data_IF_372999310616
#
_entry.id   IF_372999310616
#
_cell.length_a   1.000
_cell.length_b   1.000
_cell.length_c   1.000
_cell.angle_alpha   90.00
_cell.angle_beta   90.00
_cell.angle_gamma   90.00
#
_symmetry.space_group_name_H-M   'P 1'
#
loop_
_entity.id
_entity.type
_entity.pdbx_description
1 polymer ?
#
# COMPACT_ATOMS: atom_id res chain seq x y z
N UNK A 1 25.84 -46.72 71.49
CA UNK A 1 26.87 -46.67 69.82
C UNK A 1 25.38 -45.18 69.30
N UNK A 2 26.31 -44.15 69.09
CA UNK A 2 26.43 -43.18 67.97
C UNK A 2 25.08 -42.28 68.33
N UNK A 3 24.63 -41.51 68.89
CA UNK A 3 25.38 -39.90 68.42
C UNK A 3 23.64 -39.40 67.79
N UNK A 4 22.56 -38.89 68.02
CA UNK A 4 22.83 -37.88 67.14
C UNK A 4 21.76 -36.53 68.41
N UNK A 5 22.07 -35.40 68.84
CA UNK A 5 21.34 -34.45 68.79
C UNK A 5 21.37 -33.22 67.62
N UNK A 6 20.48 -32.41 68.12
CA UNK A 6 20.50 -31.13 68.28
C UNK A 6 19.26 -30.49 68.14
N UNK A 7 19.16 -29.05 68.53
CA UNK A 7 17.80 -28.96 69.22
C UNK A 7 16.79 -27.82 68.49
N UNK A 8 15.94 -26.78 68.65
CA UNK A 8 15.15 -26.65 68.21
C UNK A 8 15.52 -25.68 68.41
N UNK A 9 15.94 -24.25 67.19
CA UNK A 9 16.02 -23.18 67.06
C UNK A 9 14.30 -22.39 67.13
N UNK A 10 14.05 -21.34 67.95
CA UNK A 10 13.21 -20.91 67.76
C UNK A 10 13.29 -19.56 66.36
N UNK A 11 12.64 -19.67 65.09
CA UNK A 11 12.73 -18.38 64.51
C UNK A 11 12.04 -17.31 64.68
N UNK A 12 12.38 -15.92 65.20
CA UNK A 12 10.97 -14.65 65.31
C UNK A 12 11.39 -14.82 63.62
N UNK A 13 9.97 -14.93 63.01
CA UNK A 13 9.12 -13.72 61.82
C UNK A 13 8.67 -12.88 62.58
N UNK A 14 9.61 -11.56 62.02
CA UNK A 14 9.03 -10.57 62.40
C UNK A 14 7.97 -10.14 60.89
N UNK A 15 6.76 -9.76 61.46
CA UNK A 15 5.34 -9.21 60.54
C UNK A 15 5.87 -8.07 60.14
N UNK A 16 6.43 -8.02 58.39
CA UNK A 16 6.13 -6.97 57.72
C UNK A 16 4.92 -6.34 56.72
N UNK A 17 4.18 -5.40 57.89
CA UNK A 17 2.97 -4.98 57.69
C UNK A 17 3.39 -4.49 56.28
N UNK A 18 3.55 -4.34 54.76
CA UNK A 18 3.72 -3.66 53.89
C UNK A 18 2.14 -3.19 53.52
N UNK A 19 2.20 -2.02 53.80
CA UNK A 19 1.13 -0.88 53.69
C UNK A 19 1.25 -0.98 52.14
N UNK A 20 -0.04 -1.80 51.52
CA UNK A 20 -0.18 -1.51 49.90
C UNK A 20 -1.25 -0.63 49.96
N UNK A 21 -0.47 0.89 49.65
CA UNK A 21 -0.88 1.91 48.80
C UNK A 21 -1.28 1.81 47.50
N UNK A 22 -2.74 1.27 46.78
CA UNK A 22 -2.96 1.03 46.19
C UNK A 22 -3.02 2.58 45.24
N UNK A 23 -1.50 2.85 44.71
CA UNK A 23 -2.28 4.28 43.68
C UNK A 23 -2.57 3.57 42.48
N UNK A 24 -4.27 4.16 42.46
CA UNK A 24 -4.73 4.29 41.56
C UNK A 24 -4.40 5.18 40.14
N UNK A 25 -3.89 4.08 39.39
CA UNK A 25 -3.11 4.57 37.95
C UNK A 25 -4.20 4.98 37.11
N UNK A 26 -4.95 6.60 37.44
CA UNK A 26 -5.98 7.46 36.54
C UNK A 26 -5.46 7.24 35.58
N UNK A 27 -6.03 7.02 34.12
CA UNK A 27 -5.87 6.28 33.11
C UNK A 27 -5.69 8.22 32.71
N UNK A 28 -4.76 8.62 32.59
CA UNK A 28 -5.07 10.14 31.75
C UNK A 28 -5.69 9.88 30.23
N UNK A 29 -6.82 10.03 30.20
CA UNK A 29 -7.33 10.46 28.55
C UNK A 29 -6.71 11.41 28.11
N UNK A 30 -6.05 11.23 27.17
CA UNK A 30 -4.80 12.02 26.41
C UNK A 30 -6.14 13.55 25.89
N UNK A 31 -5.21 15.05 26.24
CA UNK A 31 -6.16 15.60 25.77
C UNK A 31 -6.48 15.71 24.61
N UNK A 32 -8.02 16.41 24.20
CA UNK A 32 -8.65 16.63 23.39
C UNK A 32 -7.75 17.37 21.75
N UNK A 33 -6.83 18.21 21.86
CA UNK A 33 -5.96 18.70 21.20
C UNK A 33 -5.15 17.72 20.44
N UNK A 34 -4.90 16.35 20.81
CA UNK A 34 -3.41 15.83 20.58
C UNK A 34 -3.25 14.73 19.27
N UNK A 35 -4.15 14.72 19.16
CA UNK A 35 -4.73 13.47 18.11
C UNK A 35 -4.18 14.05 16.36
N UNK A 36 -4.46 15.21 16.59
CA UNK A 36 -4.53 15.98 15.19
C UNK A 36 -2.95 16.67 14.89
N UNK A 37 -2.13 17.08 13.80
CA UNK A 37 -1.10 17.79 13.65
C UNK A 37 -0.93 18.60 12.79
N UNK A 38 -0.31 19.89 13.21
CA UNK A 38 -0.35 21.35 12.45
C UNK A 38 0.71 20.87 11.25
N UNK A 39 1.58 20.05 11.16
CA UNK A 39 2.69 19.58 10.34
C UNK A 39 1.84 18.55 9.07
N UNK A 40 1.52 19.41 7.61
CA UNK A 40 1.02 19.31 6.79
C UNK A 40 2.05 18.66 5.83
N UNK A 41 3.43 18.92 5.71
CA UNK A 41 4.22 18.09 4.92
C UNK A 41 4.56 17.28 5.35
N UNK A 42 4.75 16.61 4.31
CA UNK A 42 4.59 14.67 4.93
C UNK A 42 6.26 14.41 4.70
N UNK A 43 6.70 15.05 4.34
CA UNK A 43 8.21 15.28 4.85
C UNK A 43 8.79 15.40 5.76
N UNK A 44 8.37 16.37 6.51
CA UNK A 44 8.50 16.27 7.82
C UNK A 44 7.91 15.59 9.04
N UNK A 45 7.05 14.33 8.28
CA UNK A 45 6.68 13.89 9.31
C UNK A 45 7.95 12.37 9.81
N UNK A 46 7.94 12.68 11.60
CA UNK A 46 8.64 12.38 12.37
C UNK A 46 8.02 11.30 12.93
N UNK A 47 9.47 10.74 14.07
CA UNK A 47 8.62 9.29 14.86
C UNK A 47 7.86 10.13 15.98
N UNK A 48 7.98 11.36 16.22
CA UNK A 48 6.78 12.47 17.11
C UNK A 48 5.91 12.77 16.77
N UNK A 49 5.08 12.64 15.26
CA UNK A 49 4.14 13.00 14.31
C UNK A 49 3.22 11.68 14.52
N UNK A 50 3.62 10.43 14.96
CA UNK A 50 2.69 9.07 14.91
C UNK A 50 1.88 9.21 16.03
N UNK A 51 0.55 8.81 15.18
CA UNK A 51 -0.82 8.23 15.87
C UNK A 51 -1.73 9.65 15.36
N UNK A 52 -0.81 10.54 14.92
CA UNK A 52 -1.70 12.23 14.72
C UNK A 52 -2.13 12.10 13.45
N UNK A 53 -3.58 12.55 12.92
CA UNK A 53 -3.39 12.73 11.79
C UNK A 53 -3.54 14.45 10.66
N UNK A 54 -3.23 13.85 9.83
CA UNK A 54 -2.78 15.26 9.01
C UNK A 54 -4.30 15.30 7.98
N UNK A 55 -4.34 16.39 7.38
CA UNK A 55 -5.50 16.68 6.31
C UNK A 55 -4.52 16.76 4.89
N UNK A 56 -5.06 16.14 4.41
CA UNK A 56 -4.59 16.26 2.49
C UNK A 56 -5.76 17.21 1.87
N UNK A 57 -4.63 18.23 1.90
CA UNK A 57 -6.10 19.28 0.71
C UNK A 57 -6.40 18.59 -0.54
N UNK A 58 -8.36 19.40 -0.51
CA UNK A 58 -8.60 18.85 -1.68
C UNK A 58 -8.71 18.28 -2.85
N UNK A 59 -7.47 19.71 -3.29
CA UNK A 59 -6.91 19.51 -4.54
C UNK A 59 -6.06 19.02 -4.91
N UNK A 60 -5.06 18.30 -3.67
CA UNK A 60 -4.12 17.70 -3.90
C UNK A 60 -4.87 16.04 -3.79
N UNK A 61 -5.61 15.64 -3.27
CA UNK A 61 -6.84 14.72 -3.06
C UNK A 61 -6.68 14.50 -4.88
N UNK A 62 -8.12 15.26 -5.26
CA UNK A 62 -8.10 15.36 -6.61
C UNK A 62 -7.35 15.08 -7.92
N UNK A 63 -5.74 15.26 -7.66
CA UNK A 63 -4.73 15.37 -8.43
C UNK A 63 -4.31 13.68 -8.27
N UNK A 64 -4.16 13.41 -6.82
CA UNK A 64 -3.01 12.68 -6.58
C UNK A 64 -3.88 10.91 -6.64
N UNK A 65 -5.53 11.16 -5.78
CA UNK A 65 -6.62 10.31 -5.90
C UNK A 65 -7.47 10.32 -6.64
N UNK A 66 -7.79 10.96 -7.52
CA UNK A 66 -8.80 11.09 -8.50
C UNK A 66 -9.38 9.90 -9.21
N UNK A 67 -8.52 9.10 -9.41
CA UNK A 67 -8.64 7.69 -10.60
C UNK A 67 -8.51 6.52 -9.70
N UNK A 68 -8.12 6.42 -8.53
CA UNK A 68 -8.09 5.83 -7.61
C UNK A 68 -6.68 5.65 -6.81
N UNK A 69 -6.03 4.81 -5.78
CA UNK A 69 -5.26 4.78 -4.45
C UNK A 69 -5.82 4.64 -3.17
N UNK A 70 -7.27 5.15 -2.99
CA UNK A 70 -8.02 5.46 -1.91
C UNK A 70 -9.07 4.11 -1.63
N UNK A 71 -8.76 2.70 -0.75
CA UNK A 71 -9.89 2.09 -0.54
C UNK A 71 -11.30 2.56 -0.32
N UNK A 72 -12.18 1.92 -1.31
CA UNK A 72 -13.55 2.65 -1.53
C UNK A 72 -14.14 2.35 0.04
N UNK A 73 -13.90 1.98 0.63
CA UNK A 73 -14.40 1.74 2.57
C UNK A 73 -13.93 3.40 2.99
N UNK A 74 -12.94 3.89 2.85
CA UNK A 74 -12.25 4.83 3.22
C UNK A 74 -12.85 6.37 2.55
N UNK A 75 -12.92 5.93 0.69
CA UNK A 75 -13.51 7.26 0.07
C UNK A 75 -14.83 7.42 0.37
N UNK A 76 -15.58 6.70 1.34
CA UNK A 76 -17.00 6.22 2.19
C UNK A 76 -16.82 7.30 2.87
N UNK A 77 -15.72 7.23 3.98
CA UNK A 77 -15.66 7.73 5.30
C UNK A 77 -15.34 9.26 4.72
N UNK A 78 -14.22 9.52 3.72
CA UNK A 78 -13.96 10.87 3.07
C UNK A 78 -15.22 11.50 3.03
N UNK A 79 -15.92 11.31 2.07
CA UNK A 79 -16.88 11.74 1.80
C UNK A 79 -18.17 12.04 3.15
N UNK A 80 -18.38 11.21 3.64
CA UNK A 80 -18.99 11.37 4.88
C UNK A 80 -18.17 12.52 6.16
N UNK A 81 -16.86 12.45 5.85
CA UNK A 81 -16.65 13.49 7.02
C UNK A 81 -16.16 14.86 6.62
N UNK A 82 -16.63 15.04 5.16
CA UNK A 82 -16.13 16.09 4.38
C UNK A 82 -15.03 16.51 4.87
N UNK A 83 -13.92 15.54 4.90
CA UNK A 83 -12.41 15.66 5.24
C UNK A 83 -11.46 14.41 4.58
N UNK A 84 -10.20 14.46 4.32
CA UNK A 84 -9.29 13.57 3.86
C UNK A 84 -8.07 13.41 4.69
N UNK A 85 -8.64 13.35 5.93
CA UNK A 85 -7.57 12.70 6.93
C UNK A 85 -6.44 11.29 6.95
N UNK A 86 -5.54 11.78 7.16
CA UNK A 86 -4.74 9.86 6.81
C UNK A 86 -3.81 10.65 8.81
N UNK A 87 -3.84 9.26 9.56
CA UNK A 87 -2.68 8.98 10.30
C UNK A 87 -1.44 8.62 9.96
N UNK A 88 -1.19 9.38 10.96
CA UNK A 88 0.90 9.04 10.41
C UNK A 88 0.98 7.99 11.17
N UNK A 89 1.56 7.00 10.23
CA UNK A 89 1.82 5.99 11.13
C UNK A 89 3.30 4.99 11.19
N UNK A 90 4.04 4.53 11.86
CA UNK A 90 5.48 4.00 11.74
C UNK A 90 6.01 3.69 10.34
N UNK A 91 4.84 2.75 10.02
CA UNK A 91 6.00 1.86 8.76
C UNK A 91 5.77 2.71 7.31
N UNK A 92 5.09 3.90 6.94
CA UNK A 92 5.06 5.51 6.54
C UNK A 92 6.30 5.97 6.75
N UNK A 93 6.49 6.45 8.08
CA UNK A 93 7.90 7.25 8.66
C UNK A 93 9.14 6.65 8.35
N UNK A 94 9.36 5.34 8.64
CA UNK A 94 10.29 4.70 8.30
C UNK A 94 10.66 4.06 6.81
N UNK A 95 9.78 4.05 6.28
CA UNK A 95 10.45 4.51 5.03
C UNK A 95 10.64 5.69 4.59
N UNK A 96 9.75 6.46 4.52
CA UNK A 96 10.33 8.15 4.51
C UNK A 96 12.14 8.12 4.88
N UNK A 97 12.13 7.78 5.91
CA UNK A 97 13.14 8.27 6.77
C UNK A 97 14.39 7.02 5.88
N UNK A 98 14.20 5.95 5.40
CA UNK A 98 14.68 4.76 4.36
C UNK A 98 15.44 6.21 2.72
N UNK A 99 14.21 6.96 2.58
CA UNK A 99 14.67 6.98 1.14
C UNK A 99 15.46 8.28 1.32
N UNK A 100 15.05 9.23 2.39
CA UNK A 100 15.60 10.44 2.65
C UNK A 100 17.34 10.06 2.46
N UNK A 101 17.86 8.72 3.06
CA UNK A 101 19.20 8.24 3.16
C UNK A 101 19.40 7.46 2.32
N UNK A 102 19.13 7.14 0.96
CA UNK A 102 19.20 6.55 -0.10
C UNK A 102 20.04 7.53 -1.22
N UNK A 103 21.09 6.61 -1.59
CA UNK A 103 21.83 7.05 -2.88
C UNK A 103 21.31 7.01 -3.71
N UNK A 104 20.95 7.94 -4.92
CA UNK A 104 20.21 7.62 -6.29
C UNK A 104 20.75 7.31 -7.09
N UNK A 105 22.15 7.03 -6.87
CA UNK A 105 22.95 6.36 -7.82
C UNK A 105 23.46 4.87 -8.17
N UNK A 106 23.13 4.49 -7.09
CA UNK A 106 22.46 2.90 -7.06
C UNK A 106 20.78 2.37 -7.41
N UNK A 107 21.33 1.29 -8.04
CA UNK A 107 20.10 0.65 -8.05
C UNK A 107 19.09 0.82 -7.07
N UNK A 108 17.88 1.12 -7.65
CA UNK A 108 16.68 1.29 -7.01
C UNK A 108 16.16 0.20 -5.76
N UNK A 109 15.95 1.03 -4.96
CA UNK A 109 15.72 0.42 -3.70
C UNK A 109 14.04 0.04 -3.16
N UNK A 110 13.93 -1.13 -3.16
CA UNK A 110 12.47 -2.39 -3.30
C UNK A 110 12.12 -2.44 -1.91
N UNK A 111 11.13 -1.79 -1.52
CA UNK A 111 10.23 -2.05 -0.30
C UNK A 111 9.07 -2.73 -0.29
N UNK A 112 9.00 -3.63 0.40
CA UNK A 112 7.93 -4.26 0.72
C UNK A 112 7.08 -4.15 1.62
N UNK A 113 5.95 -3.73 1.61
CA UNK A 113 4.27 -3.59 2.78
C UNK A 113 3.70 -4.84 2.78
N UNK A 114 3.74 -5.71 4.09
CA UNK A 114 3.40 -6.94 4.37
C UNK A 114 2.81 -6.90 5.77
N UNK A 115 1.73 -7.52 5.75
CA UNK A 115 0.84 -7.40 6.76
C UNK A 115 -0.57 -7.92 6.98
N UNK A 116 -1.53 -7.69 7.91
CA UNK A 116 -2.52 -8.81 8.12
C UNK A 116 -4.03 -7.95 7.50
N UNK A 117 -4.74 -8.06 6.62
CA UNK A 117 -5.78 -7.62 6.04
C UNK A 117 -6.56 -7.03 7.25
N UNK A 118 -6.73 -5.46 6.40
CA UNK A 118 -7.32 -4.50 7.59
C UNK A 118 -6.44 -4.16 8.51
N UNK A 119 -4.74 -4.42 7.89
CA UNK A 119 -3.54 -3.53 8.87
C UNK A 119 -3.20 -2.28 8.27
N UNK A 120 -3.95 -1.56 7.55
CA UNK A 120 -4.07 -0.29 6.98
C UNK A 120 -2.74 -0.16 5.82
N UNK A 121 -2.31 -1.67 5.35
CA UNK A 121 -1.58 -1.37 3.96
C UNK A 121 -1.48 -0.45 2.84
N UNK A 122 -2.86 -0.09 2.36
CA UNK A 122 -2.68 0.64 1.11
C UNK A 122 -3.08 2.39 1.61
N UNK A 123 -3.46 2.65 2.61
CA UNK A 123 -3.59 3.92 3.47
C UNK A 123 -1.99 4.22 3.64
N UNK A 124 -1.38 3.01 3.93
CA UNK A 124 0.20 3.55 4.01
C UNK A 124 0.88 3.96 2.56
N UNK A 125 0.38 3.05 1.69
CA UNK A 125 0.87 3.18 0.48
C UNK A 125 0.80 4.95 -0.29
N UNK A 126 -1.09 5.35 0.32
CA UNK A 126 -1.43 6.04 -0.13
C UNK A 126 -0.72 7.66 0.35
N UNK A 127 0.29 7.50 1.73
CA UNK A 127 0.72 8.01 2.46
C UNK A 127 2.17 8.49 2.07
N UNK A 128 2.58 7.61 1.47
CA UNK A 128 4.03 7.49 0.69
C UNK A 128 3.63 8.13 -1.21
N UNK A 129 2.23 8.05 -1.69
CA UNK A 129 2.08 8.13 -2.89
C UNK A 129 1.77 10.26 -2.66
N UNK A 130 1.11 10.53 -1.26
CA UNK A 130 1.41 12.21 -0.97
C UNK A 130 2.59 12.18 -0.52
N UNK A 131 3.89 11.79 -0.16
CA UNK A 131 5.36 12.16 0.30
C UNK A 131 5.57 12.64 -1.29
N UNK A 132 5.67 11.06 -2.32
CA UNK A 132 6.59 11.20 -3.53
C UNK A 132 5.69 11.99 -4.08
N UNK A 133 4.34 12.89 -4.70
CA UNK A 133 3.55 14.13 -4.79
C UNK A 133 4.39 15.29 -4.85
N UNK A 134 4.33 15.49 -3.14
CA UNK A 134 4.97 16.53 -2.83
C UNK A 134 6.49 17.05 -3.02
N UNK A 135 6.96 15.52 -2.91
CA UNK A 135 8.83 15.74 -3.62
C UNK A 135 8.93 15.90 -5.13
N UNK A 136 7.92 15.98 -5.61
CA UNK A 136 8.34 15.80 -7.23
C UNK A 136 8.63 14.76 -7.88
N UNK A 137 8.84 13.17 -6.98
CA UNK A 137 8.57 12.27 -8.02
C UNK A 137 7.79 12.01 -8.92
N UNK A 138 7.94 11.32 -10.38
CA UNK A 138 6.82 10.83 -11.25
C UNK A 138 6.49 9.61 -10.71
N UNK A 139 5.56 9.76 -10.80
CA UNK A 139 4.65 8.47 -9.86
C UNK A 139 4.12 7.65 -10.38
N UNK A 140 4.34 6.37 -10.43
CA UNK A 140 3.85 4.91 -11.41
C UNK A 140 3.17 4.49 -9.93
N UNK A 141 1.60 4.96 -9.94
CA UNK A 141 1.40 4.52 -8.98
C UNK A 141 -0.11 3.47 -9.63
N UNK A 142 -0.04 2.40 -9.43
CA UNK A 142 -1.13 0.98 -9.65
C UNK A 142 -2.29 0.68 -8.45
N UNK A 143 -3.72 1.52 -8.39
CA UNK A 143 -3.97 1.79 -7.19
C UNK A 143 -4.67 0.27 -6.57
N UNK A 144 -4.36 -0.66 -7.56
CA UNK A 144 -5.01 -2.31 -6.87
C UNK A 144 -4.84 -3.54 -8.24
N UNK A 145 -3.75 -4.09 -8.22
CA UNK A 145 -3.37 -5.29 -9.24
C UNK A 145 -4.56 -6.12 -9.29
N UNK A 146 -5.45 -6.91 -8.51
CA UNK A 146 -6.21 -7.94 -8.49
C UNK A 146 -7.33 -7.11 -9.09
N UNK A 147 -7.79 -6.01 -9.63
CA UNK A 147 -8.94 -5.62 -10.52
C UNK A 147 -8.33 -5.97 -12.02
N UNK A 148 -7.06 -6.21 -12.46
CA UNK A 148 -6.84 -5.79 -13.62
C UNK A 148 -7.24 -7.31 -13.87
N UNK A 149 -6.95 -8.44 -13.19
CA UNK A 149 -7.05 -9.64 -12.63
C UNK A 149 -7.98 -10.33 -12.83
N UNK A 150 -9.37 -9.96 -12.09
CA UNK A 150 -10.67 -10.77 -12.17
C UNK A 150 -11.91 -9.63 -12.69
N UNK A 151 -12.04 -8.46 -12.80
CA UNK A 151 -13.15 -7.62 -13.21
C UNK A 151 -11.93 -6.40 -14.32
N UNK A 152 -11.74 -7.15 -15.57
CA UNK A 152 -10.68 -6.40 -16.75
C UNK A 152 -12.61 -5.78 -17.19
N UNK A 153 -12.58 -4.65 -17.51
CA UNK A 153 -13.92 -3.55 -18.29
C UNK A 153 -14.22 -4.58 -19.67
N UNK A 154 -12.94 -4.64 -20.49
CA UNK A 154 -12.67 -5.15 -22.07
C UNK A 154 -11.24 -6.08 -21.64
N UNK A 155 -11.48 -7.03 -22.59
CA UNK A 155 -9.87 -8.18 -23.24
C UNK A 155 -10.43 -8.03 -25.00
N UNK A 156 -8.83 -7.66 -25.64
CA UNK A 156 -8.86 -7.88 -26.56
C UNK A 156 -7.43 -8.63 -27.16
N UNK A 157 -7.61 -9.05 -28.22
CA UNK A 157 -6.49 -9.93 -28.25
C UNK A 157 -5.08 -9.14 -28.56
N UNK A 158 -4.13 -9.58 -28.47
CA UNK A 158 -2.99 -8.53 -28.21
C UNK A 158 -2.53 -8.78 -30.24
N UNK A 159 -2.30 -7.51 -30.63
CA UNK A 159 -1.55 -7.19 -31.84
C UNK A 159 0.05 -7.41 -32.03
N UNK A 160 0.58 -7.49 -30.99
CA UNK A 160 2.23 -7.10 -30.66
C UNK A 160 2.49 -8.67 -29.73
N UNK A 161 1.87 -8.97 -29.26
CA UNK A 161 2.67 -10.29 -28.47
C UNK A 161 1.32 -11.27 -29.04
N UNK A 162 2.10 -12.27 -29.82
CA UNK A 162 0.57 -13.29 -30.05
C UNK A 162 0.63 -14.04 -28.33
N UNK A 163 -0.57 -14.90 -28.70
CA UNK A 163 -1.56 -15.46 -27.91
C UNK A 163 -1.37 -14.53 -26.13
N UNK A 164 -1.04 -13.40 -26.20
CA UNK A 164 -1.35 -12.26 -25.13
C UNK A 164 -2.36 -11.86 -25.04
N UNK A 165 -3.21 -11.19 -23.99
CA UNK A 165 -4.23 -10.45 -23.61
C UNK A 165 -4.20 -8.88 -23.61
N UNK A 166 -4.68 -8.13 -24.33
CA UNK A 166 -4.72 -6.21 -23.32
C UNK A 166 -5.99 -6.33 -23.29
N UNK A 167 -5.62 -5.43 -22.64
CA UNK A 167 -6.75 -4.93 -21.48
C UNK A 167 -6.98 -3.33 -21.76
N UNK A 168 -7.77 -2.82 -23.13
CA UNK A 168 -7.72 -1.32 -23.51
C UNK A 168 -8.00 -0.42 -22.69
N UNK A 169 -9.55 -0.99 -22.11
CA UNK A 169 -10.14 0.16 -20.88
C UNK A 169 -9.36 0.40 -20.12
N UNK A 170 -8.77 -0.56 -19.36
CA UNK A 170 -7.95 -0.92 -17.97
C UNK A 170 -6.47 0.03 -18.27
N UNK A 171 -5.84 0.09 -19.24
CA UNK A 171 -5.03 0.47 -19.75
C UNK A 171 -5.31 1.98 -20.05
N UNK A 172 -6.30 2.53 -20.86
CA UNK A 172 -6.48 4.07 -20.92
C UNK A 172 -6.83 4.18 -19.37
N UNK A 173 -7.63 3.42 -18.75
CA UNK A 173 -8.06 4.52 -17.50
C UNK A 173 -6.91 4.33 -16.82
N UNK A 174 -5.62 3.81 -16.69
CA UNK A 174 -4.51 3.65 -16.12
C UNK A 174 -3.58 5.02 -16.28
N UNK A 175 -3.72 5.35 -17.70
CA UNK A 175 -3.13 6.07 -18.55
C UNK A 175 -3.52 7.56 -18.03
N UNK A 176 -4.85 7.47 -17.86
CA UNK A 176 -5.29 8.80 -17.55
C UNK A 176 -5.30 9.27 -15.61
N UNK A 177 -5.04 7.79 -15.63
CA UNK A 177 -4.68 8.37 -14.05
C UNK A 177 -3.29 8.84 -13.69
N UNK A 178 -2.51 7.98 -14.44
CA UNK A 178 -0.47 8.60 -14.55
C UNK A 178 -0.39 10.21 -14.65
N UNK A 179 -1.83 10.13 -16.01
CA UNK A 179 -1.40 12.07 -16.66
C UNK A 179 -1.69 13.11 -15.71
N UNK A 180 -2.81 12.79 -14.84
CA UNK A 180 -3.77 13.49 -13.63
C UNK A 180 -2.64 13.57 -12.72
N UNK A 181 -2.19 13.09 -12.10
CA UNK A 181 -0.72 12.67 -11.10
C UNK A 181 0.47 13.45 -11.46
N UNK A 182 0.78 13.30 -12.80
CA UNK A 182 2.58 13.66 -13.48
C UNK A 182 2.22 14.76 -14.38
N UNK A 183 1.24 15.31 -14.68
CA UNK A 183 0.95 16.09 -16.29
C UNK A 183 1.78 17.42 -16.15
N UNK A 184 1.95 17.74 -15.07
CA UNK A 184 2.42 18.74 -14.91
C UNK A 184 3.69 18.97 -14.29
N UNK A 185 4.04 18.02 -13.78
CA UNK A 185 5.53 17.73 -13.41
C UNK A 185 6.46 17.12 -14.83
N UNK A 186 5.87 16.22 -15.87
CA UNK A 186 6.32 15.95 -16.68
C UNK A 186 6.05 17.07 -17.96
N UNK A 187 5.47 18.04 -18.43
CA UNK A 187 5.76 19.22 -18.95
C UNK A 187 7.30 20.10 -18.55
N UNK A 188 7.18 20.19 -16.98
CA UNK A 188 8.40 21.34 -16.10
C UNK A 188 9.43 20.63 -16.62
N UNK A 189 9.58 19.05 -16.26
CA UNK A 189 11.07 18.17 -17.08
C UNK A 189 11.19 18.17 -18.33
N UNK A 190 10.29 18.64 -19.24
CA UNK A 190 10.31 18.36 -20.76
C UNK A 190 10.80 17.26 -20.91
N UNK A 191 10.61 15.83 -20.45
CA UNK A 191 10.56 14.67 -20.86
C UNK A 191 10.43 14.34 -21.91
N UNK A 192 11.19 13.35 -23.30
CA UNK A 192 10.99 13.26 -24.22
C UNK A 192 11.02 11.51 -24.42
N UNK A 193 10.30 11.17 -25.61
CA UNK A 193 10.33 9.77 -26.10
C UNK A 193 12.01 10.17 -27.15
N UNK A 194 12.74 8.51 -26.58
CA UNK A 194 14.07 8.15 -27.08
C UNK A 194 13.71 7.60 -29.02
N UNK A 195 12.44 6.96 -28.92
CA UNK A 195 12.46 6.42 -30.67
C UNK A 195 11.40 6.75 -31.13
N UNK A 196 11.30 6.22 -32.00
CA UNK A 196 9.90 6.53 -32.96
C UNK A 196 9.22 5.22 -32.70
N UNK A 197 7.84 5.57 -32.35
CA UNK A 197 6.58 4.53 -31.96
C UNK A 197 5.21 4.39 -32.56
N UNK A 198 5.83 3.24 -33.68
CA UNK A 198 4.70 3.29 -34.85
C UNK A 198 3.47 2.35 -34.68
N UNK A 199 2.54 2.85 -34.32
CA UNK A 199 0.98 2.13 -33.82
C UNK A 199 0.27 1.94 -34.81
N UNK A 200 0.48 2.60 -35.96
CA UNK A 200 -0.14 2.33 -37.32
C UNK A 200 0.76 2.73 -38.80
N UNK A 201 0.42 2.03 -39.80
CA UNK A 201 0.94 2.78 -41.19
C UNK A 201 0.84 4.61 -40.86
N UNK A 202 -0.25 5.20 -40.05
CA UNK A 202 -0.31 6.55 -40.48
C UNK A 202 0.09 7.23 -39.06
N UNK A 203 0.13 6.54 -38.22
CA UNK A 203 0.31 6.88 -36.41
C UNK A 203 1.27 6.53 -36.07
N UNK A 204 2.26 7.42 -35.98
CA UNK A 204 3.73 7.47 -35.22
C UNK A 204 3.72 8.48 -34.12
N UNK A 205 4.40 8.53 -33.33
CA UNK A 205 5.05 9.27 -32.29
C UNK A 205 6.46 9.19 -32.36
N UNK A 206 7.37 10.15 -32.87
CA UNK A 206 8.85 10.34 -33.39
C UNK A 206 9.92 10.70 -32.12
N UNK A 207 10.87 10.20 -32.55
CA UNK A 207 11.74 10.33 -31.38
C UNK A 207 11.78 12.35 -31.11
N UNK A 208 12.25 12.28 -29.77
CA UNK A 208 12.10 13.65 -29.75
C UNK A 208 10.30 14.50 -28.94
N UNK A 209 9.50 13.70 -29.20
CA UNK A 209 8.30 13.83 -28.88
C UNK A 209 8.15 14.07 -27.77
N UNK A 210 7.58 14.69 -26.91
CA UNK A 210 7.15 14.94 -25.06
C UNK A 210 6.26 13.39 -25.16
N UNK A 211 6.83 13.14 -23.73
CA UNK A 211 6.19 11.76 -22.78
C UNK A 211 4.81 12.08 -23.08
N UNK A 212 4.22 13.39 -22.68
CA UNK A 212 3.31 13.25 -22.96
C UNK A 212 2.16 12.54 -23.73
N UNK A 213 2.87 13.25 -25.18
CA UNK A 213 1.88 12.75 -26.73
C UNK A 213 2.05 11.43 -26.64
N UNK A 214 2.98 10.91 -25.56
CA UNK A 214 2.73 9.02 -25.71
C UNK A 214 1.25 8.70 -25.12
N UNK A 215 1.38 8.93 -23.85
CA UNK A 215 0.25 9.20 -22.56
C UNK A 215 -0.95 9.49 -23.67
N UNK A 216 -1.29 10.46 -24.02
CA UNK A 216 -2.77 11.30 -24.90
C UNK A 216 -2.84 10.04 -26.10
N UNK A 217 -1.71 9.78 -26.95
CA UNK A 217 -2.19 8.84 -27.84
C UNK A 217 -3.00 7.38 -26.90
N UNK A 218 -2.18 6.81 -25.91
CA UNK A 218 -2.50 5.75 -25.40
C UNK A 218 -4.18 5.86 -24.96
N UNK A 219 -4.22 7.29 -24.52
CA UNK A 219 -5.91 7.65 -24.02
C UNK A 219 -6.80 7.50 -25.00
N UNK A 220 -6.14 8.34 -26.15
CA UNK A 220 -7.67 8.73 -27.04
C UNK A 220 -7.24 7.33 -28.28
N UNK A 221 -6.85 6.55 -27.95
CA UNK A 221 -6.31 5.34 -28.99
C UNK A 221 -6.28 4.01 -27.46
N UNK A 222 -7.53 3.53 -27.16
CA UNK A 222 -7.40 2.77 -25.48
C UNK A 222 -6.75 1.35 -26.29
N UNK A 223 -7.24 0.65 -28.01
CA UNK A 223 -6.69 -0.31 -28.27
C UNK A 223 -4.76 -0.32 -28.05
N UNK A 224 -4.25 0.74 -28.19
CA UNK A 224 -2.51 0.93 -28.01
C UNK A 224 -2.39 1.06 -26.99
N UNK A 225 -3.25 0.87 -25.80
CA UNK A 225 -2.91 1.52 -24.70
C UNK A 225 -2.25 0.69 -23.85
N UNK A 226 -2.18 -0.49 -24.11
CA UNK A 226 -1.03 -1.38 -23.01
C UNK A 226 -0.01 -1.35 -23.52
N UNK A 227 0.26 -1.27 -25.38
CA UNK A 227 1.72 -1.20 -25.44
C UNK A 227 2.51 -0.02 -25.34
N UNK A 228 1.67 1.41 -25.63
CA UNK A 228 1.76 2.89 -24.99
C UNK A 228 2.22 2.47 -23.18
N UNK A 229 1.59 2.07 -22.45
CA UNK A 229 2.07 1.93 -21.24
C UNK A 229 3.98 1.13 -21.15
N UNK A 230 3.72 0.22 -21.46
CA UNK A 230 5.00 -0.64 -22.01
C UNK A 230 6.24 0.45 -22.11
N UNK A 231 5.70 1.17 -23.54
CA UNK A 231 6.86 2.18 -23.78
C UNK A 231 6.96 2.78 -22.90
N UNK A 232 5.99 3.96 -22.08
CA UNK A 232 6.27 5.00 -21.11
C UNK A 232 7.24 4.44 -20.34
N UNK A 233 6.82 3.39 -19.58
CA UNK A 233 7.85 2.32 -18.35
C UNK A 233 8.96 2.23 -18.68
N UNK A 234 9.16 2.02 -20.02
CA UNK A 234 10.71 1.68 -20.65
C UNK A 234 11.35 3.44 -20.41
N UNK A 235 10.53 4.24 -21.37
CA UNK A 235 11.39 6.13 -21.29
C UNK A 235 11.49 6.68 -19.90
N UNK A 236 10.79 6.07 -18.80
CA UNK A 236 10.26 6.72 -17.52
C UNK A 236 11.76 5.88 -16.53
N UNK A 237 12.20 4.40 -17.21
CA UNK A 237 13.67 3.85 -16.72
C UNK A 237 14.50 4.80 -16.92
N UNK A 238 14.51 5.07 -18.49
CA UNK A 238 16.10 5.43 -19.38
C UNK A 238 16.11 6.84 -18.92
N UNK A 239 14.80 7.73 -18.72
CA UNK A 239 15.61 8.97 -18.15
C UNK A 239 15.78 9.10 -16.63
N UNK A 240 14.93 8.16 -15.93
CA UNK A 240 15.66 8.36 -14.39
C UNK A 240 17.22 7.68 -14.50
N UNK A 241 17.27 6.64 -15.07
CA UNK A 241 18.82 6.49 -15.15
C UNK A 241 19.64 7.77 -16.05
N UNK A 242 19.20 8.60 -16.70
CA UNK A 242 19.95 10.01 -17.05
C UNK A 242 20.01 10.75 -15.79
N UNK A 243 19.32 10.27 -15.22
CA UNK A 243 19.31 12.09 -13.53
C UNK A 243 18.12 12.72 -14.32
N UNK A 244 17.16 12.41 -15.36
CA UNK A 244 16.30 13.40 -15.63
C UNK A 244 15.36 13.60 -14.60
N UNK A 245 14.45 12.66 -13.93
CA UNK A 245 13.43 12.14 -13.60
C UNK A 245 13.21 11.30 -12.11
N UNK A 246 13.17 11.61 -10.83
CA UNK A 246 13.16 10.89 -9.72
C UNK A 246 11.71 10.15 -10.04
N UNK A 247 11.64 8.86 -9.95
CA UNK A 247 10.80 8.06 -10.28
C UNK A 247 10.33 7.04 -8.93
N UNK A 248 8.79 7.12 -8.67
CA UNK A 248 8.66 6.44 -7.51
C UNK A 248 7.44 5.69 -7.85
N UNK A 249 7.63 4.13 -8.13
CA UNK A 249 6.88 3.25 -8.32
C UNK A 249 5.73 2.77 -7.52
N UNK A 250 4.70 2.53 -6.64
CA UNK A 250 3.80 2.04 -6.36
C UNK A 250 2.74 1.55 -6.38
N UNK A 251 2.72 0.26 -6.35
CA UNK A 251 1.82 -0.93 -6.73
C UNK A 251 1.28 -1.85 -5.35
N UNK A 252 0.12 -1.56 -5.36
CA UNK A 252 -1.14 -2.42 -4.37
C UNK A 252 -1.65 -3.77 -4.98
N UNK A 253 -1.17 -4.54 -3.95
CA UNK A 253 -1.79 -5.93 -4.50
C UNK A 253 -0.93 -6.73 -5.37
N UNK A 254 0.37 -6.38 -5.07
CA UNK A 254 1.68 -6.85 -6.31
C UNK A 254 1.86 -8.13 -6.14
N UNK A 255 1.45 -9.61 -5.51
CA UNK A 255 1.43 -10.53 -5.51
C UNK A 255 0.48 -11.56 -6.27
N UNK A 256 -0.75 -10.41 -7.02
CA UNK A 256 -1.65 -10.61 -8.21
C UNK A 256 -0.80 -11.17 -9.36
N UNK A 257 0.27 -10.72 -9.77
CA UNK A 257 0.98 -10.43 -11.01
C UNK A 257 1.55 -12.30 -11.00
N UNK A 258 2.00 -12.78 -9.77
CA UNK A 258 2.28 -13.99 -9.66
C UNK A 258 1.31 -14.98 -9.38
N UNK A 259 -0.09 -14.81 -9.63
CA UNK A 259 -1.04 -16.32 -9.20
C UNK A 259 -1.32 -16.65 -10.53
N UNK A 260 -1.15 -18.29 -10.45
CA UNK A 260 -1.25 -19.52 -10.99
C UNK A 260 -2.34 -19.17 -12.04
N UNK A 261 -3.45 -18.67 -11.54
CA UNK A 261 -4.63 -17.89 -12.96
C UNK A 261 -5.10 -16.58 -12.09
N UNK A 262 -5.90 -16.23 -13.46
CA UNK A 262 -6.87 -15.00 -13.22
C UNK A 262 -8.16 -15.42 -13.72
N UNK A 263 -9.17 -14.23 -12.91
CA UNK A 263 -11.05 -14.84 -13.49
C UNK A 263 -11.01 -14.49 -14.73
N UNK A 264 -10.49 -13.64 -15.68
CA UNK A 264 -10.28 -13.49 -16.68
C UNK A 264 -10.85 -14.83 -17.70
N UNK A 265 -11.38 -15.10 -18.39
CA UNK A 265 -11.58 -16.34 -19.61
C UNK A 265 -11.46 -16.01 -20.80
N UNK A 266 -11.29 -16.72 -21.77
CA UNK A 266 -10.88 -16.67 -22.68
C UNK A 266 -11.97 -17.06 -24.03
N UNK A 267 -12.09 -16.67 -24.97
CA UNK A 267 -13.23 -16.63 -26.25
C UNK A 267 -13.98 -18.35 -26.12
N UNK A 268 -12.39 -19.20 -25.92
CA UNK A 268 -12.87 -20.65 -25.42
C UNK A 268 -13.09 -21.37 -23.85
N UNK A 269 -12.97 -20.02 -23.34
CA UNK A 269 -13.89 -20.06 -21.61
C UNK A 269 -12.69 -20.72 -20.67
N UNK A 270 -11.25 -20.95 -21.64
CA UNK A 270 -10.24 -21.16 -20.72
C UNK A 270 -9.35 -20.02 -19.81
N UNK A 271 -9.01 -20.24 -18.42
CA UNK A 271 -8.59 -19.25 -17.57
C UNK A 271 -7.03 -18.69 -17.93
N UNK A 272 -6.89 -17.43 -18.18
CA UNK A 272 -5.88 -16.74 -18.30
C UNK A 272 -4.80 -16.91 -17.85
N UNK A 273 -3.91 -16.44 -17.72
CA UNK A 273 -2.52 -16.72 -16.67
C UNK A 273 -1.95 -15.29 -16.73
N UNK A 274 -1.79 -14.22 -15.49
CA UNK A 274 -1.29 -13.20 -15.39
C UNK A 274 -0.12 -12.84 -16.39
N UNK A 275 0.67 -13.40 -16.59
CA UNK A 275 1.98 -13.79 -17.87
C UNK A 275 1.36 -13.80 -19.33
N UNK A 276 0.14 -13.64 -20.14
CA UNK A 276 -0.79 -13.87 -20.78
C UNK A 276 -1.53 -12.56 -21.01
N UNK A 277 -1.31 -11.58 -19.57
CA UNK A 277 -1.81 -10.47 -20.16
C UNK A 277 -0.17 -9.17 -20.44
N UNK A 278 -0.39 -8.40 -21.29
CA UNK A 278 0.60 -7.40 -22.05
C UNK A 278 0.48 -6.79 -20.62
N UNK A 279 -0.20 -6.04 -20.20
CA UNK A 279 -0.14 -5.09 -19.19
C UNK A 279 0.96 -5.85 -18.00
N UNK A 280 0.99 -7.22 -17.70
CA UNK A 280 2.03 -7.68 -16.79
C UNK A 280 3.41 -7.06 -17.01
N UNK A 281 4.02 -7.27 -18.13
CA UNK A 281 5.58 -7.05 -18.12
C UNK A 281 5.97 -5.94 -18.16
N UNK A 282 5.15 -5.05 -18.11
CA UNK A 282 5.75 -3.40 -17.86
C UNK A 282 5.99 -3.05 -16.27
N UNK A 283 5.04 -3.62 -15.73
CA UNK A 283 5.01 -3.50 -13.98
C UNK A 283 5.47 -4.34 -13.29
N UNK A 284 6.28 -5.66 -14.12
CA UNK A 284 7.39 -6.22 -13.50
C UNK A 284 8.63 -5.67 -14.14
N UNK A 285 8.55 -5.33 -15.50
CA UNK A 285 9.77 -4.88 -15.46
C UNK A 285 10.69 -3.29 -14.67
N UNK A 286 9.36 -2.74 -14.50
CA UNK A 286 9.79 -1.54 -13.64
C UNK A 286 10.02 -1.46 -12.42
N UNK A 287 9.83 -2.96 -11.86
CA UNK A 287 10.01 -3.14 -10.45
C UNK A 287 10.98 -4.04 -10.16
N UNK A 288 11.96 -4.21 -11.50
CA UNK A 288 13.50 -5.23 -11.38
C UNK A 288 14.58 -3.87 -10.78
N UNK A 289 15.67 -3.74 -10.15
CA UNK A 289 16.41 -3.16 -9.86
C UNK A 289 17.51 -3.21 -11.04
N UNK A 290 17.50 -3.08 -11.81
CA UNK A 290 18.08 -2.43 -13.24
C UNK A 290 18.54 -1.37 -13.57
N UNK A 291 17.42 -0.45 -12.68
CA UNK A 291 17.92 0.63 -13.06
C UNK A 291 18.18 1.88 -11.73
N UNK A 292 18.17 3.23 -11.83
CA UNK A 292 18.77 3.93 -10.79
C UNK A 292 17.59 5.00 -10.26
N UNK A 293 18.10 5.94 -9.42
CA UNK A 293 17.20 7.28 -9.47
C UNK A 293 15.86 7.36 -9.21
N UNK A 294 15.61 6.40 -8.39
CA UNK A 294 14.01 5.80 -8.28
C UNK A 294 13.85 4.67 -7.15
N UNK A 295 13.19 4.71 -6.41
CA UNK A 295 11.91 3.85 -5.53
C UNK A 295 11.01 2.75 -5.85
N UNK A 296 11.03 1.75 -5.39
CA UNK A 296 9.74 0.69 -5.77
C UNK A 296 9.24 0.37 -4.49
N UNK A 297 8.13 0.65 -4.41
CA UNK A 297 7.14 0.29 -2.71
C UNK A 297 6.12 -0.66 -3.58
N UNK A 298 5.83 -1.49 -3.24
CA UNK A 298 4.91 -2.71 -3.17
C UNK A 298 4.15 -3.25 -1.95
N UNK A 299 2.89 -3.68 -1.99
CA UNK A 299 2.28 -4.29 -0.85
C UNK A 299 2.10 -6.00 -1.30
N UNK A 300 2.45 -6.50 -0.58
CA UNK A 300 1.48 -7.69 -0.38
C UNK A 300 0.00 -7.64 -0.10
N UNK A 301 -0.91 -8.22 -0.86
CA UNK A 301 -2.40 -8.62 -0.21
C UNK A 301 -2.82 -9.94 0.03
N UNK A 302 -3.23 -10.51 0.71
CA UNK A 302 -3.26 -11.71 1.20
C UNK A 302 -5.13 -12.11 0.84
N UNK A 303 -5.69 -11.09 0.38
CA UNK A 303 -7.20 -10.86 -0.34
C UNK A 303 -7.06 -11.91 -1.73
N UNK A 304 -5.72 -11.50 -2.33
CA UNK A 304 -5.59 -12.26 -3.55
C UNK A 304 -5.07 -13.82 -3.19
N UNK A 305 -5.16 -13.88 -2.29
CA UNK A 305 -5.14 -15.35 -2.24
C UNK A 305 -6.22 -16.47 -2.35
N UNK A 306 -7.23 -15.56 -2.22
CA UNK A 306 -8.48 -16.30 -2.38
C UNK A 306 -8.43 -16.76 -4.78
N UNK A 307 -7.91 -16.37 -4.53
CA UNK A 307 -7.80 -16.75 -6.54
C UNK A 307 -7.07 -18.58 -6.16
N UNK A 308 -6.73 -18.89 -5.37
CA UNK A 308 -6.58 -20.59 -5.53
C UNK A 308 -8.04 -21.41 -5.16
N UNK A 309 -8.01 -21.88 -6.41
CA UNK A 309 -9.41 -23.12 -6.34
C UNK A 309 -9.68 -23.48 -4.66
N UNK A 310 -11.03 -23.04 -4.51
CA UNK A 310 -11.67 -23.40 -2.56
C UNK A 310 -11.84 -24.96 -2.86
N UNK A 311 -12.02 -25.42 -4.31
CA UNK A 311 -12.16 -26.87 -4.09
C UNK A 311 -11.15 -27.62 -4.29
N UNK A 312 -9.59 -27.29 -4.07
CA UNK A 312 -8.58 -27.97 -3.53
C UNK A 312 -7.66 -28.06 -2.15
N UNK A 313 -8.15 -27.29 -1.99
CA UNK A 313 -7.85 -27.03 -0.12
C UNK A 313 -8.90 -26.31 0.70
N UNK A 314 -8.86 -27.42 1.01
CA UNK A 314 -9.79 -27.65 2.67
C UNK A 314 -9.06 -27.19 3.36
N UNK A 315 -9.20 -26.15 3.90
CA UNK A 315 -8.61 -25.61 5.38
C UNK A 315 -8.83 -26.65 6.26
N UNK A 316 -7.09 -27.36 6.61
CA UNK A 316 -7.55 -27.87 8.00
C UNK A 316 -7.59 -27.61 9.23
N UNK A 317 -8.79 -27.23 10.21
CA UNK A 317 -8.88 -26.69 11.63
C UNK A 317 -7.16 -25.75 11.47
N UNK A 318 -6.52 -26.40 11.93
CA UNK A 318 -5.22 -26.34 12.37
C UNK A 318 -4.37 -24.96 11.06
N UNK A 319 -5.17 -24.59 10.23
CA UNK A 319 -4.44 -23.40 9.01
C UNK A 319 -4.99 -22.38 9.35
N UNK A 320 -5.71 -22.08 10.32
CA UNK A 320 -6.73 -21.13 11.45
C UNK A 320 -5.55 -20.54 12.21
N UNK A 321 -5.21 -21.34 12.80
CA UNK A 321 -4.12 -21.16 13.53
C UNK A 321 -2.85 -20.37 13.46
N UNK A 322 -2.27 -21.01 12.33
CA UNK A 322 -0.61 -20.22 11.86
C UNK A 322 -0.46 -19.17 10.70
N UNK A 323 -2.11 -18.72 10.76
CA UNK A 323 -2.00 -17.35 10.13
C UNK A 323 -1.25 -16.17 11.10
N UNK A 324 -1.44 -16.37 12.27
CA UNK A 324 -1.09 -15.16 13.06
C UNK A 324 0.36 -15.39 13.52
N UNK A 325 1.41 -16.48 13.15
CA UNK A 325 2.86 -16.92 13.23
C UNK A 325 3.84 -17.09 11.98
N UNK A 326 3.04 -16.47 11.05
CA UNK A 326 3.86 -16.61 9.71
C UNK A 326 4.84 -15.67 10.04
N UNK A 327 6.53 -16.45 9.30
CA UNK A 327 7.26 -15.66 8.81
C UNK A 327 7.08 -14.70 7.78
N UNK A 328 7.50 -13.61 7.35
CA UNK A 328 7.71 -12.74 6.68
C UNK A 328 7.67 -13.25 5.15
N UNK A 329 8.63 -14.97 4.67
CA UNK A 329 8.44 -15.17 3.97
C UNK A 329 7.15 -15.85 3.54
N UNK A 330 6.10 -16.32 3.93
CA UNK A 330 5.20 -16.90 3.83
C UNK A 330 4.22 -16.01 3.22
N UNK A 331 4.16 -14.77 3.49
CA UNK A 331 3.18 -13.23 2.98
C UNK A 331 3.32 -13.60 1.76
N UNK A 332 4.90 -13.91 1.01
CA UNK A 332 5.17 -13.55 -0.33
C UNK A 332 4.37 -15.69 -0.95
N UNK A 333 3.09 -14.83 -1.55
CA UNK A 333 2.14 -16.28 -1.68
C UNK A 333 2.88 -16.70 -2.77
N UNK A 334 4.01 -16.47 -3.31
CA UNK A 334 4.70 -17.45 -4.62
C UNK A 334 5.98 -17.37 -4.47
N UNK A 335 6.80 -18.34 -4.84
CA UNK A 335 8.29 -18.46 -5.09
C UNK A 335 8.67 -17.07 -6.09
N UNK A 336 8.07 -17.32 -7.23
CA UNK A 336 8.24 -16.37 -8.36
C UNK A 336 8.41 -14.93 -7.71
N UNK A 337 7.46 -14.01 -7.15
CA UNK A 337 7.06 -13.29 -6.45
C UNK A 337 8.19 -12.82 -5.74
N UNK A 338 8.65 -13.81 -4.76
CA UNK A 338 9.88 -13.51 -3.83
C UNK A 338 11.48 -13.30 -4.76
N UNK A 339 11.42 -14.39 -5.41
CA UNK A 339 12.20 -14.26 -6.36
C UNK A 339 13.15 -13.19 -7.29
N UNK A 340 11.82 -13.01 -8.04
CA UNK A 340 11.27 -11.29 -8.81
C UNK A 340 11.90 -10.33 -7.72
N UNK A 341 10.93 -10.14 -6.52
CA UNK A 341 11.67 -8.94 -5.30
C UNK A 341 13.29 -9.07 -4.77
N UNK A 342 13.84 -10.24 -4.65
CA UNK A 342 15.02 -10.52 -4.39
C UNK A 342 16.14 -9.56 -4.87
N UNK A 343 17.12 -8.91 -3.96
CA UNK A 343 16.78 -8.22 -2.84
C UNK A 343 15.75 -7.31 -2.68
N UNK A 344 15.01 -6.95 -1.69
CA UNK A 344 14.19 -6.13 -1.28
C UNK A 344 14.40 -6.08 0.50
N UNK A 345 13.53 -5.03 1.20
CA UNK A 345 13.41 -4.27 2.37
C UNK A 345 11.94 -4.62 2.78
N UNK A 346 11.77 -5.96 3.84
CA UNK A 346 10.24 -5.95 4.29
C UNK A 346 9.76 -5.29 5.22
N UNK A 347 8.89 -4.49 5.14
CA UNK A 347 8.05 -3.35 6.14
C UNK A 347 7.02 -3.96 6.86
N UNK A 348 6.99 -4.51 7.49
CA UNK A 348 5.84 -4.91 8.40
C UNK A 348 4.75 -3.69 8.98
N UNK A 349 3.04 -4.22 8.57
CA UNK A 349 2.15 -3.38 9.25
C UNK A 349 1.28 -4.12 9.60
N UNK A 350 1.31 -3.41 11.12
CA UNK A 350 0.69 -4.44 12.38
C UNK A 350 -0.88 -3.07 12.42
N UNK A 351 -1.74 -4.39 13.08
CA UNK A 351 -2.85 -3.21 13.64
C UNK A 351 -2.55 -2.02 14.31
N UNK A 352 -3.34 -1.23 15.04
CA UNK A 352 -2.86 0.18 15.95
C UNK A 352 -2.12 -0.04 16.84
N UNK A 353 -1.48 0.38 17.40
CA UNK A 353 -0.96 0.28 19.14
C UNK A 353 -1.95 1.24 19.67
N UNK A 354 -1.77 1.21 21.35
CA UNK A 354 -2.62 2.01 22.16
C UNK A 354 -2.39 3.32 22.14
N UNK A 355 -1.63 4.27 21.23
CA UNK A 355 -2.12 5.29 21.18
C UNK A 355 -2.28 5.81 19.56
N UNK A 356 -2.11 5.02 18.72
CA UNK A 356 -2.77 4.76 17.58
C UNK A 356 -4.44 4.58 17.60
N UNK A 357 -4.42 3.77 18.76
CA UNK A 357 -6.01 3.79 18.69
C UNK A 357 -6.50 4.51 19.58
N UNK A 358 -6.02 5.48 20.90
CA UNK A 358 -7.15 6.35 20.98
C UNK A 358 -6.92 7.90 20.30
N UNK A 359 -5.81 7.63 19.52
CA UNK A 359 -5.80 8.90 18.38
C UNK A 359 -7.23 8.98 17.50
N UNK A 360 -7.59 7.37 16.70
CA UNK A 360 -8.45 7.43 15.82
C UNK A 360 -9.94 6.95 16.70
N UNK A 361 -9.76 7.05 17.80
CA UNK A 361 -11.33 6.91 18.84
C UNK A 361 -11.33 8.40 18.55
N UNK A 362 -10.43 9.53 18.99
CA UNK A 362 -10.68 11.00 19.02
C UNK A 362 -11.12 11.62 17.77
N UNK A 363 -10.61 11.27 16.93
CA UNK A 363 -10.63 11.78 15.69
C UNK A 363 -12.31 11.46 15.21
N UNK A 364 -12.99 9.57 15.63
CA UNK A 364 -14.26 9.41 15.04
C UNK A 364 -15.36 10.30 16.26
N UNK A 365 -14.91 10.76 17.65
CA UNK A 365 -15.41 11.19 17.84
C UNK A 365 -15.99 12.56 17.91
N UNK A 366 -14.66 13.11 17.43
CA UNK A 366 -14.71 14.73 16.64
C UNK A 366 -15.61 14.86 15.21
N UNK A 367 -15.60 13.90 14.67
CA UNK A 367 -16.39 13.64 14.05
C UNK A 367 -17.73 13.64 13.72
N UNK A 368 -18.29 13.38 15.19
CA UNK A 368 -19.91 12.80 15.78
C UNK A 368 -19.72 11.68 15.26
N UNK A 369 -18.87 10.49 14.83
CA UNK A 369 -19.29 9.49 13.81
C UNK A 369 -19.87 8.19 14.71
N UNK A 370 -18.88 8.13 16.25
CA UNK A 370 -19.41 7.23 17.14
C UNK A 370 -20.45 8.64 18.36
N UNK A 371 -21.56 7.88 18.20
CA UNK A 371 -22.77 8.85 18.97
C UNK A 371 -23.16 8.32 20.36
N UNK A 372 -22.67 7.34 20.45
CA UNK A 372 -23.02 6.13 21.57
C UNK A 372 -21.86 5.82 22.52
N UNK A 373 -21.88 6.70 23.44
CA UNK A 373 -20.61 6.94 24.54
C UNK A 373 -20.99 6.15 25.81
N UNK A 374 -21.17 4.82 26.00
CA UNK A 374 -21.85 4.39 27.18
C UNK A 374 -20.10 4.30 28.16
N UNK A 375 -20.26 4.25 29.40
CA UNK A 375 -18.97 3.99 30.30
C UNK A 375 -18.23 2.73 29.69
N UNK A 376 -17.07 2.83 29.26
CA UNK A 376 -16.14 1.43 28.96
C UNK A 376 -16.66 0.81 27.58
N UNK A 377 -17.11 2.21 26.42
CA UNK A 377 -17.26 1.66 25.10
C UNK A 377 -15.56 1.39 24.38
N UNK A 378 -14.80 2.14 25.06
CA UNK A 378 -13.50 2.29 24.27
C UNK A 378 -12.78 1.25 24.68
N UNK A 379 -12.82 0.63 25.84
CA UNK A 379 -11.92 -0.87 25.91
C UNK A 379 -13.08 -1.62 25.45
N UNK A 380 -14.07 -1.82 24.84
CA UNK A 380 -15.12 -3.08 24.39
C UNK A 380 -14.00 -2.92 22.93
N UNK A 381 -14.52 -1.89 22.35
CA UNK A 381 -14.45 -1.95 21.09
C UNK A 381 -12.70 -1.86 21.00
N UNK A 382 -12.13 -1.66 21.78
CA UNK A 382 -10.60 -2.43 21.50
C UNK A 382 -10.63 -3.42 21.77
N UNK A 383 -11.33 -4.23 22.20
CA UNK A 383 -10.86 -5.86 22.41
C UNK A 383 -11.74 -6.30 21.02
N UNK A 384 -12.85 -6.11 20.82
CA UNK A 384 -13.37 -6.04 19.53
C UNK A 384 -12.63 -5.95 18.36
N UNK A 385 -12.32 -5.08 18.05
CA UNK A 385 -11.31 -5.17 16.83
C UNK A 385 -10.43 -5.37 16.91
N UNK A 386 -9.57 -6.21 18.06
CA UNK A 386 -8.53 -6.73 18.33
C UNK A 386 -7.23 -5.45 17.67
N UNK A 387 -6.88 -4.38 17.89
CA UNK A 387 -6.82 -2.82 17.61
C UNK A 387 -6.92 -3.37 15.62
N UNK A 388 -7.49 -3.94 14.61
CA UNK A 388 -7.33 -3.84 13.41
C UNK A 388 -7.69 -3.02 12.79
N UNK A 389 -7.46 -1.79 12.31
CA UNK A 389 -7.87 -0.39 11.70
C UNK A 389 -9.15 -0.61 11.35
N UNK A 390 -9.27 -1.50 9.88
CA UNK A 390 -10.50 -1.96 9.64
C UNK A 390 -11.63 -2.82 10.02
N UNK A 391 -11.12 -2.98 11.12
CA UNK A 391 -12.20 -3.91 11.59
C UNK A 391 -12.90 -2.76 12.87
N UNK A 392 -12.12 -1.60 13.24
CA UNK A 392 -12.48 -0.91 14.08
C UNK A 392 -13.37 0.20 13.44
N UNK A 393 -12.98 0.66 12.02
CA UNK A 393 -13.85 1.05 11.22
C UNK A 393 -15.54 0.55 11.10
N UNK A 394 -15.66 -0.88 10.62
CA UNK A 394 -16.64 -1.03 10.72
C UNK A 394 -17.83 -1.29 11.98
N UNK A 395 -16.65 -1.85 12.94
CA UNK A 395 -17.95 -1.38 14.13
C UNK A 395 -18.14 -0.36 14.62
N UNK A 396 -17.71 0.68 14.41
CA UNK A 396 -17.91 2.14 14.66
C UNK A 396 -18.79 2.98 13.69
N UNK A 397 -18.79 2.36 12.70
CA UNK A 397 -19.77 2.77 11.02
C UNK A 397 -21.59 2.42 12.03
N UNK A 398 -21.66 1.84 13.08
CA UNK A 398 -23.27 1.43 13.18
C UNK A 398 -23.60 1.87 14.73
N UNK A 399 -22.91 2.65 14.98
CA UNK A 399 -22.80 3.15 16.73
C UNK A 399 -22.87 4.59 17.10
#
# INVERSE_FOLDING_TARGET
MIRNMVPQARLFYSTITASATATLTTKIKPKLDEFRTTEQTVANHQRTTIGRFYTIPIDVRKKVFGHGGLPKSFEKQIKTFNECSLMVRLPAVEIIEYIKRTDFNRPVNRFVLYGEDGAGKSLTLAHLLHYGFQQQYVLIHVPWVPNWMKRAKETANSTTKEGAIDLPLDGAAWLLHFKSQNGSLLKDLGLTVSRDYVWTKREITPAGAPLLDLVEHGINRAKFSCDAIAALLHELKQHSNAGRARTMVLIDGFNAFFQPYTRLLTENKARVKPEQLTLTDPFLSITRNDWNNGICVVTIDQMVAEFKDKSKSQPNASDVENISSQPPLSVIDSRECFEHLDPFVPVRVVGYDDAEYYSCIQYYLERKWIQTTELGFDDELKMLSCQNPYQLMQLCASL
#
